data_IF_906473912692
#
_entry.id   IF_906473912692
#
_cell.length_a   1.000
_cell.length_b   1.000
_cell.length_c   1.000
_cell.angle_alpha   90.00
_cell.angle_beta   90.00
_cell.angle_gamma   90.00
#
_symmetry.space_group_name_H-M   'P 1'
#
loop_
_entity.id
_entity.type
_entity.pdbx_description
1 polymer ?
#
# COMPACT_ATOMS: atom_id res chain seq x y z
N UNK A 1 -55.43 -12.05 35.59
CA UNK A 1 -55.33 -11.26 35.93
C UNK A 1 -53.73 -11.06 36.62
N UNK A 2 -53.05 -10.89 35.31
CA UNK A 2 -51.75 -11.23 35.72
C UNK A 2 -50.58 -9.86 34.63
N UNK A 3 -50.87 -8.65 34.80
CA UNK A 3 -49.75 -7.77 33.53
C UNK A 3 -49.13 -8.09 33.08
N UNK A 4 -48.82 -8.31 32.10
CA UNK A 4 -47.44 -8.18 30.68
C UNK A 4 -47.24 -6.53 30.90
N UNK A 5 -46.15 -5.87 31.37
CA UNK A 5 -45.63 -4.56 30.71
C UNK A 5 -44.69 -5.31 30.07
N UNK A 6 -44.93 -4.63 28.61
CA UNK A 6 -43.64 -5.11 27.70
C UNK A 6 -42.58 -3.28 27.70
N UNK A 7 -41.71 -4.21 28.15
CA UNK A 7 -40.39 -3.39 27.59
C UNK A 7 -40.04 -2.98 26.27
N UNK A 8 -39.92 -2.13 25.70
CA UNK A 8 -40.00 -1.37 24.17
C UNK A 8 -38.12 -1.18 24.07
N UNK A 9 -37.26 -2.31 23.70
CA UNK A 9 -35.91 -1.99 23.43
C UNK A 9 -36.15 -0.95 21.95
N UNK A 10 -35.52 0.07 22.33
CA UNK A 10 -35.28 1.17 21.10
C UNK A 10 -34.02 0.61 20.03
N UNK A 11 -34.28 0.45 19.17
CA UNK A 11 -33.19 0.18 17.94
C UNK A 11 -32.30 1.23 17.95
N UNK A 12 -31.03 1.38 17.78
CA UNK A 12 -30.51 2.11 17.31
C UNK A 12 -30.39 2.21 15.93
N UNK A 13 -30.30 3.05 15.24
CA UNK A 13 -29.87 3.48 13.81
C UNK A 13 -28.73 3.51 13.78
N UNK A 14 -27.97 2.60 12.43
CA UNK A 14 -26.35 2.93 11.94
C UNK A 14 -26.88 4.44 11.22
N UNK A 15 -25.66 5.04 11.66
CA UNK A 15 -25.13 6.04 10.91
C UNK A 15 -25.01 6.32 9.38
N UNK A 16 -25.25 6.78 8.57
CA UNK A 16 -25.09 6.63 6.69
C UNK A 16 -23.65 6.88 6.59
N UNK A 17 -22.80 5.65 6.13
CA UNK A 17 -21.64 5.93 5.37
C UNK A 17 -21.83 6.91 4.10
N UNK A 18 -20.89 7.29 4.52
CA UNK A 18 -20.51 8.62 3.18
C UNK A 18 -19.72 7.98 1.98
N UNK A 19 -20.61 7.81 0.90
CA UNK A 19 -20.12 7.62 -0.30
C UNK A 19 -19.35 8.44 -0.60
N UNK A 20 -17.93 8.22 -0.60
CA UNK A 20 -16.86 8.98 -1.20
C UNK A 20 -16.90 8.45 -3.17
N UNK A 21 -17.51 9.94 -3.42
CA UNK A 21 -17.67 9.83 -5.02
C UNK A 21 -15.87 9.89 -5.56
N UNK A 22 -15.50 9.37 -5.90
CA UNK A 22 -14.57 9.18 -6.54
C UNK A 22 -14.48 9.26 -8.54
N UNK A 23 -15.46 10.13 -8.94
CA UNK A 23 -15.27 10.67 -10.02
C UNK A 23 -14.82 12.26 -10.16
N UNK A 24 -13.68 12.28 -11.29
CA UNK A 24 -12.89 13.32 -11.72
C UNK A 24 -11.55 12.91 -11.24
N UNK A 25 -10.86 12.68 -12.52
CA UNK A 25 -9.76 13.57 -13.33
C UNK A 25 -8.85 12.92 -14.33
N UNK A 26 -9.70 12.25 -15.37
CA UNK A 26 -8.93 12.58 -16.69
C UNK A 26 -8.10 13.37 -17.29
N UNK A 27 -6.98 13.13 -17.04
CA UNK A 27 -6.31 13.76 -17.92
C UNK A 27 -5.96 13.60 -19.18
N UNK A 28 -5.58 13.61 -20.93
CA UNK A 28 -5.53 13.52 -21.67
C UNK A 28 -4.18 13.14 -22.32
N UNK A 29 -4.41 11.48 -22.87
CA UNK A 29 -2.58 10.88 -23.18
C UNK A 29 -1.77 12.19 -24.19
N UNK A 30 -0.70 12.23 -23.67
CA UNK A 30 0.22 12.68 -24.54
C UNK A 30 0.97 11.44 -24.58
N UNK A 31 1.13 11.49 -25.99
CA UNK A 31 2.02 10.22 -26.95
C UNK A 31 3.04 11.46 -26.99
N UNK A 32 4.06 10.64 -26.35
CA UNK A 32 5.82 10.77 -26.48
C UNK A 32 6.24 9.46 -26.35
N UNK A 33 7.58 8.82 -27.11
CA UNK A 33 8.00 7.49 -27.12
C UNK A 33 8.91 7.80 -25.53
N UNK A 34 8.61 6.24 -25.16
CA UNK A 34 9.33 5.62 -24.00
C UNK A 34 10.18 5.63 -24.10
N UNK A 35 10.81 5.76 -22.81
CA UNK A 35 12.57 5.81 -22.82
C UNK A 35 12.13 4.06 -22.09
N UNK A 36 13.82 3.04 -22.38
CA UNK A 36 13.55 1.76 -21.92
C UNK A 36 13.87 1.63 -20.22
N UNK A 37 12.51 0.79 -19.95
CA UNK A 37 13.16 0.41 -18.42
C UNK A 37 14.35 0.03 -17.89
N UNK A 38 15.09 0.18 -16.80
CA UNK A 38 16.06 -0.17 -16.30
C UNK A 38 15.65 -1.64 -15.79
N UNK A 39 16.20 -2.98 -15.95
CA UNK A 39 15.84 -4.42 -15.21
C UNK A 39 15.57 -4.10 -13.58
N UNK A 40 14.53 -4.66 -13.03
CA UNK A 40 13.97 -5.08 -11.76
C UNK A 40 15.42 -5.79 -11.40
N UNK A 41 15.99 -5.34 -10.23
CA UNK A 41 17.17 -6.07 -9.06
C UNK A 41 16.35 -6.15 -8.47
N UNK A 42 16.00 -8.12 -8.52
CA UNK A 42 15.48 -9.07 -6.65
C UNK A 42 16.38 -8.91 -6.11
N UNK A 43 16.07 -8.53 -5.06
CA UNK A 43 16.82 -8.44 -3.77
C UNK A 43 16.14 -9.73 -3.30
N UNK A 44 16.84 -10.66 -2.79
CA UNK A 44 17.03 -11.98 -1.86
C UNK A 44 17.41 -11.90 -0.99
N UNK A 45 16.57 -11.82 0.48
CA UNK A 45 16.83 -12.25 1.83
C UNK A 45 17.66 -13.62 2.16
N UNK A 46 18.89 -13.51 2.70
CA UNK A 46 18.86 -14.76 3.08
C UNK A 46 19.89 -15.37 2.35
N UNK A 47 21.42 -15.09 3.04
CA UNK A 47 22.55 -16.11 2.80
C UNK A 47 23.13 -16.21 3.68
N UNK A 48 23.67 -16.15 4.87
CA UNK A 48 24.75 -15.84 5.56
C UNK A 48 25.43 -17.38 5.69
N UNK A 49 25.89 -17.77 5.05
CA UNK A 49 26.96 -18.82 5.53
C UNK A 49 28.61 -19.03 4.97
N UNK A 50 29.87 -18.93 6.05
CA UNK A 50 31.12 -18.79 5.90
C UNK A 50 31.33 -20.43 5.17
N UNK A 51 31.96 -20.14 3.89
CA UNK A 51 33.11 -21.33 4.46
C UNK A 51 34.04 -20.69 3.57
N UNK A 52 35.27 -21.20 4.17
CA UNK A 52 36.65 -20.94 3.74
C UNK A 52 37.21 -21.62 3.01
N UNK A 53 38.17 -21.27 1.90
CA UNK A 53 39.44 -22.09 1.23
C UNK A 53 40.43 -21.06 0.28
N UNK A 54 41.55 -21.39 0.61
CA UNK A 54 42.76 -20.45 0.94
C UNK A 54 43.21 -20.11 -0.29
N UNK A 55 44.44 -19.60 -1.06
CA UNK A 55 44.85 -18.74 -1.95
C UNK A 55 45.50 -19.10 -3.26
N UNK A 56 44.65 -18.66 -4.10
CA UNK A 56 45.49 -18.65 -5.36
C UNK A 56 46.22 -17.22 -6.00
N UNK A 57 47.56 -16.87 -5.96
CA UNK A 57 48.47 -16.03 -6.34
C UNK A 57 47.90 -14.97 -7.71
N UNK A 58 47.49 -14.27 -7.96
CA UNK A 58 47.96 -13.15 -9.06
C UNK A 58 48.33 -12.42 -8.58
N UNK A 59 49.54 -11.95 -9.58
CA UNK A 59 50.31 -10.55 -9.08
C UNK A 59 49.64 -9.42 -9.77
N UNK A 60 49.66 -8.38 -9.41
CA UNK A 60 48.73 -7.06 -9.32
C UNK A 60 49.98 -5.83 -9.38
N UNK A 61 50.28 -5.01 -10.63
CA UNK A 61 51.33 -4.10 -10.37
C UNK A 61 51.37 -3.20 -9.38
N UNK A 62 52.24 -2.46 -8.98
CA UNK A 62 51.91 -1.44 -7.54
C UNK A 62 51.69 -0.46 -9.13
N UNK A 63 50.72 0.76 -8.38
CA UNK A 63 50.11 2.19 -8.54
C UNK A 63 50.93 2.73 -7.70
N UNK A 64 51.71 3.95 -8.59
CA UNK A 64 52.23 4.54 -7.55
C UNK A 64 51.52 5.56 -6.26
N UNK A 65 52.02 6.40 -5.93
CA UNK A 65 51.51 6.86 -4.23
C UNK A 65 50.77 8.21 -4.64
N UNK A 66 49.35 8.22 -4.41
CA UNK A 66 48.66 9.11 -4.84
C UNK A 66 48.57 10.61 -3.36
N UNK A 67 48.28 11.54 -4.22
CA UNK A 67 48.55 12.99 -3.19
C UNK A 67 48.28 12.94 -1.92
N UNK A 68 49.23 13.51 -1.17
CA UNK A 68 48.80 13.76 0.09
C UNK A 68 47.70 14.39 0.33
N UNK A 69 47.26 13.41 1.37
CA UNK A 69 45.45 13.55 1.87
C UNK A 69 45.62 15.11 2.84
N UNK A 70 44.31 15.49 2.85
CA UNK A 70 44.12 16.87 3.22
C UNK A 70 43.70 16.76 4.53
N UNK A 71 44.79 17.16 5.02
CA UNK A 71 44.87 17.23 6.58
C UNK A 71 43.34 17.72 7.14
N UNK A 72 43.15 17.13 8.49
CA UNK A 72 41.88 17.61 8.88
C UNK A 72 41.32 18.82 9.76
N UNK A 73 40.60 19.34 9.26
CA UNK A 73 40.17 20.58 9.33
C UNK A 73 40.21 21.15 10.91
N UNK A 74 40.11 19.93 12.03
CA UNK A 74 39.94 20.50 13.24
C UNK A 74 41.36 20.73 13.67
N UNK A 75 42.41 20.33 12.89
CA UNK A 75 43.90 21.00 13.49
C UNK A 75 44.12 22.88 13.45
N UNK A 76 43.05 23.48 12.75
CA UNK A 76 42.71 25.34 12.63
C UNK A 76 42.73 25.35 14.14
N UNK A 77 41.94 24.78 14.85
CA UNK A 77 41.67 24.73 16.13
C UNK A 77 42.84 24.34 17.24
N UNK A 78 43.71 23.46 16.87
CA UNK A 78 44.44 23.00 17.84
C UNK A 78 46.02 23.11 17.36
N UNK A 79 46.52 22.78 18.60
CA UNK A 79 48.41 23.22 18.64
C UNK A 79 49.17 22.00 18.82
N UNK A 80 49.98 21.45 18.35
CA UNK A 80 50.58 20.39 18.52
C UNK A 80 51.59 20.57 19.47
N UNK A 81 51.84 19.99 21.28
CA UNK A 81 52.87 20.01 22.07
C UNK A 81 54.06 19.59 21.67
N UNK A 82 55.28 20.14 22.00
CA UNK A 82 56.22 19.55 21.72
C UNK A 82 56.18 18.34 22.69
N UNK A 83 57.34 17.45 21.92
CA UNK A 83 57.51 15.87 23.04
C UNK A 83 58.31 15.92 24.03
N UNK A 84 58.64 16.97 24.41
CA UNK A 84 59.61 17.80 25.43
C UNK A 84 58.93 17.64 26.40
N UNK A 85 57.53 18.62 26.10
CA UNK A 85 56.28 18.98 27.32
C UNK A 85 55.53 17.86 27.93
N UNK A 86 56.18 16.75 26.59
CA UNK A 86 54.57 15.65 27.05
C UNK A 86 54.48 14.66 27.78
N UNK A 87 55.87 14.26 27.83
CA UNK A 87 56.62 12.88 28.29
C UNK A 87 56.58 12.02 27.48
N UNK A 88 57.12 12.34 26.61
CA UNK A 88 57.14 11.74 25.23
C UNK A 88 55.88 10.89 24.32
N UNK A 89 54.79 11.76 24.67
CA UNK A 89 52.86 11.32 24.16
C UNK A 89 52.96 12.12 23.16
N UNK A 90 52.46 12.22 22.22
CA UNK A 90 52.15 12.84 20.72
C UNK A 90 50.82 13.92 21.64
N UNK A 91 50.67 15.04 21.72
CA UNK A 91 49.32 15.79 22.45
C UNK A 91 49.24 16.98 21.59
N UNK A 92 47.72 17.24 21.90
CA UNK A 92 47.78 18.67 20.87
C UNK A 92 46.78 19.57 22.43
N UNK A 93 46.78 20.77 22.31
CA UNK A 93 46.28 21.89 23.14
C UNK A 93 45.31 22.69 22.10
N UNK A 94 44.06 23.13 22.95
CA UNK A 94 43.19 23.63 22.42
C UNK A 94 43.46 24.94 22.50
N UNK A 95 43.66 25.82 21.00
CA UNK A 95 43.59 27.08 21.33
C UNK A 95 43.00 28.17 21.63
N UNK A 96 41.97 27.82 22.45
CA UNK A 96 40.78 28.56 23.10
C UNK A 96 40.74 28.35 24.61
N UNK A 97 40.49 26.85 24.92
CA UNK A 97 40.39 26.70 26.40
C UNK A 97 41.89 25.74 26.82
N UNK A 98 42.86 25.99 25.92
CA UNK A 98 44.20 24.43 26.28
C UNK A 98 43.83 23.50 27.11
N UNK A 99 42.58 22.81 27.05
CA UNK A 99 42.83 21.57 27.22
C UNK A 99 43.56 20.67 26.72
N UNK A 100 44.10 19.36 26.73
CA UNK A 100 45.32 18.88 26.09
C UNK A 100 45.01 17.19 25.70
N UNK A 101 44.83 16.66 24.77
CA UNK A 101 44.24 15.78 23.78
C UNK A 101 45.26 14.93 23.18
N UNK A 102 45.52 13.86 23.41
CA UNK A 102 45.93 12.55 22.73
C UNK A 102 46.22 12.66 21.27
N UNK A 103 46.82 12.45 20.38
CA UNK A 103 46.32 12.79 19.35
C UNK A 103 47.35 11.65 17.89
N UNK A 104 47.78 10.71 18.24
CA UNK A 104 49.03 9.93 18.12
C UNK A 104 48.20 9.62 16.79
N UNK A 105 48.88 9.53 15.08
CA UNK A 105 48.06 9.34 14.09
C UNK A 105 47.79 7.35 14.20
N UNK A 106 48.75 6.89 14.63
CA UNK A 106 48.59 5.25 14.80
C UNK A 106 47.59 4.63 16.05
N UNK A 107 47.48 5.67 17.21
CA UNK A 107 46.96 4.86 18.73
C UNK A 107 45.33 5.96 18.29
N UNK A 108 45.43 7.36 18.43
CA UNK A 108 44.55 7.93 18.84
C UNK A 108 43.40 8.50 17.45
N UNK A 109 44.46 8.89 16.50
CA UNK A 109 43.87 9.85 15.72
C UNK A 109 43.53 10.93 16.07
N UNK A 110 42.44 11.76 14.92
CA UNK A 110 41.78 13.24 15.53
C UNK A 110 40.58 12.78 16.20
N UNK A 111 39.85 11.97 16.71
CA UNK A 111 38.89 11.99 17.45
C UNK A 111 38.62 12.41 18.06
N UNK A 112 39.48 12.34 19.61
CA UNK A 112 39.26 13.59 20.63
C UNK A 112 38.91 14.33 20.31
N UNK A 113 39.87 15.58 19.37
CA UNK A 113 39.74 16.56 18.67
C UNK A 113 38.28 17.14 18.37
N UNK A 114 37.98 16.17 17.61
CA UNK A 114 36.58 16.52 16.96
C UNK A 114 35.25 16.69 17.78
N UNK A 115 35.79 15.39 18.85
CA UNK A 115 34.56 15.65 19.92
C UNK A 115 35.01 16.72 20.84
N UNK A 116 35.70 17.04 21.43
CA UNK A 116 35.84 18.66 21.95
C UNK A 116 35.83 19.55 21.46
N UNK A 117 35.77 20.08 20.23
CA UNK A 117 35.41 21.19 19.50
C UNK A 117 34.20 21.68 19.99
N UNK A 118 33.47 21.17 19.49
CA UNK A 118 31.99 21.42 19.46
C UNK A 118 31.72 21.53 21.07
N UNK A 119 32.10 20.86 21.72
CA UNK A 119 32.16 21.18 23.52
C UNK A 119 32.77 21.92 24.13
N UNK A 120 33.88 22.44 23.64
CA UNK A 120 34.87 23.52 24.49
C UNK A 120 34.08 24.83 24.95
N UNK A 121 33.79 24.75 25.73
CA UNK A 121 33.50 26.26 26.96
C UNK A 121 33.93 27.30 26.46
N UNK A 122 35.15 27.68 25.94
CA UNK A 122 35.76 28.83 25.32
C UNK A 122 35.83 28.88 23.67
N UNK A 123 34.62 27.82 23.03
CA UNK A 123 35.13 28.50 21.32
C UNK A 123 34.17 29.23 20.92
N UNK A 124 35.19 30.28 20.35
CA UNK A 124 34.46 31.28 19.49
C UNK A 124 33.69 30.97 17.97
N UNK A 125 33.90 29.52 17.58
CA UNK A 125 32.75 29.30 16.65
C UNK A 125 31.40 28.52 17.35
N UNK A 126 31.41 28.30 18.61
CA UNK A 126 30.04 27.65 18.98
C UNK A 126 29.19 28.42 18.14
N UNK A 127 28.62 27.90 17.47
CA UNK A 127 27.33 27.79 17.11
C UNK A 127 25.97 28.55 18.11
N UNK A 128 25.87 29.52 18.48
CA UNK A 128 25.06 30.29 18.91
C UNK A 128 23.74 29.32 18.54
N UNK A 129 23.23 28.15 19.90
CA UNK A 129 22.47 27.53 20.15
C UNK A 129 20.98 28.48 19.95
N UNK A 130 20.47 28.91 19.00
CA UNK A 130 19.40 29.60 18.57
C UNK A 130 18.95 28.73 19.55
N UNK A 131 18.45 29.73 20.49
CA UNK A 131 17.40 28.99 21.67
C UNK A 131 16.30 28.05 20.57
N UNK A 132 16.04 26.94 21.16
CA UNK A 132 14.86 26.12 19.91
C UNK A 132 13.78 26.87 20.83
N UNK A 133 13.24 27.73 19.91
CA UNK A 133 11.88 28.62 20.04
C UNK A 133 10.91 27.29 19.57
N UNK A 134 10.47 27.07 21.19
CA UNK A 134 9.41 26.61 21.17
C UNK A 134 7.89 27.06 20.60
N UNK A 135 7.15 26.89 19.53
CA UNK A 135 5.72 27.29 19.33
C UNK A 135 4.90 27.11 20.31
N UNK A 136 4.74 27.94 21.23
CA UNK A 136 3.24 28.14 21.97
C UNK A 136 1.96 28.00 21.83
N UNK A 137 1.50 26.47 21.29
CA UNK A 137 -0.07 26.03 20.49
C UNK A 137 -1.09 25.98 21.80
N UNK A 138 -1.74 27.31 22.02
CA UNK A 138 -3.18 27.02 22.65
C UNK A 138 -4.26 26.26 22.05
N UNK A 139 -3.85 24.96 23.20
CA UNK A 139 -4.82 23.74 22.22
C UNK A 139 -5.91 23.93 23.37
N UNK A 140 -7.46 24.11 23.19
CA UNK A 140 -8.81 24.21 23.64
C UNK A 140 -8.87 22.93 23.16
N UNK A 141 -8.90 22.07 24.69
CA UNK A 141 -9.82 20.37 24.46
C UNK A 141 -11.49 20.98 24.48
N UNK A 142 -11.97 19.94 23.64
CA UNK A 142 -13.53 20.32 23.80
C UNK A 142 -13.63 20.03 25.17
N UNK A 143 -14.04 20.31 26.29
CA UNK A 143 -14.51 20.17 27.49
C UNK A 143 -13.49 20.90 28.48
N UNK A 144 -13.19 21.69 29.03
CA UNK A 144 -12.33 22.15 30.69
C UNK A 144 -11.10 22.16 30.36
N UNK A 145 -10.51 23.48 30.62
CA UNK A 145 -9.50 24.02 30.67
C UNK A 145 -8.16 24.21 29.79
N UNK A 146 -8.06 25.11 28.71
CA UNK A 146 -7.38 25.13 27.71
C UNK A 146 -5.73 24.93 28.26
N UNK A 147 -5.06 24.16 27.83
CA UNK A 147 -3.46 24.52 28.39
C UNK A 147 -2.34 24.65 27.10
N UNK A 148 -1.36 25.43 27.78
CA UNK A 148 -0.35 25.83 27.05
C UNK A 148 1.13 24.61 26.52
N UNK A 149 0.26 24.19 25.17
CA UNK A 149 1.16 22.69 24.75
C UNK A 149 2.40 23.43 24.13
N UNK A 150 3.62 23.36 24.33
CA UNK A 150 4.88 23.60 23.67
C UNK A 150 5.53 22.36 22.54
N UNK A 151 5.16 22.95 21.38
CA UNK A 151 5.44 22.30 20.10
C UNK A 151 7.13 22.35 19.82
N UNK A 152 7.60 21.13 20.09
CA UNK A 152 9.38 20.70 19.81
C UNK A 152 9.01 20.38 18.48
N UNK A 153 9.46 20.80 17.79
CA UNK A 153 10.61 20.25 16.22
C UNK A 153 11.08 18.73 16.90
N UNK A 154 10.78 18.02 15.92
CA UNK A 154 11.19 16.30 15.93
C UNK A 154 11.36 15.97 14.02
N UNK A 155 12.48 15.58 14.09
CA UNK A 155 13.07 15.30 12.57
C UNK A 155 11.99 13.85 12.45
N UNK A 156 12.44 12.66 13.60
CA UNK A 156 11.69 11.74 13.17
C UNK A 156 10.48 11.71 13.61
N UNK A 157 9.76 12.41 14.16
CA UNK A 157 8.45 12.47 14.35
C UNK A 157 7.51 12.67 13.07
N UNK A 158 8.61 13.94 12.55
CA UNK A 158 8.39 14.52 11.12
C UNK A 158 8.55 13.52 9.94
N UNK A 159 9.53 12.88 10.06
CA UNK A 159 9.92 11.82 9.27
C UNK A 159 8.23 10.50 9.44
N UNK A 160 8.15 10.04 10.87
CA UNK A 160 7.46 8.80 10.60
C UNK A 160 5.98 9.33 10.36
N UNK A 161 5.85 10.80 10.31
CA UNK A 161 4.45 10.89 9.71
C UNK A 161 3.98 11.46 8.37
N UNK A 162 5.16 11.50 7.77
CA UNK A 162 5.50 11.27 6.03
C UNK A 162 5.33 10.16 5.19
N UNK A 163 6.27 9.30 6.46
CA UNK A 163 5.91 7.50 5.96
C UNK A 163 4.49 6.76 6.26
N UNK A 164 4.00 7.48 7.26
CA UNK A 164 2.32 7.13 7.50
C UNK A 164 1.65 7.76 6.63
N UNK A 165 1.40 9.45 6.18
CA UNK A 165 0.88 9.79 4.69
C UNK A 165 1.43 8.82 3.31
N UNK A 166 2.47 8.82 2.92
CA UNK A 166 2.63 7.91 2.49
C UNK A 166 1.83 6.68 2.20
N UNK A 167 1.63 5.97 3.18
CA UNK A 167 1.18 4.49 3.32
C UNK A 167 -0.39 4.93 3.48
N UNK A 168 -0.89 5.50 3.87
CA UNK A 168 -2.53 5.95 4.24
C UNK A 168 -3.36 6.65 2.79
N UNK A 169 -2.19 7.49 2.11
CA UNK A 169 -3.16 8.05 0.92
C UNK A 169 -2.34 7.13 -0.63
N UNK A 170 -1.70 6.00 -0.43
CA UNK A 170 -1.05 5.43 -1.55
C UNK A 170 -0.54 6.25 -2.11
N UNK A 171 0.32 7.34 -1.67
CA UNK A 171 1.57 8.13 -2.23
C UNK A 171 2.54 7.30 -2.83
N UNK A 172 3.11 7.54 -3.80
CA UNK A 172 4.32 7.14 -4.60
C UNK A 172 5.95 7.53 -3.77
N UNK A 173 7.06 6.30 -3.35
CA UNK A 173 7.75 7.31 -2.77
C UNK A 173 8.52 8.48 -3.55
N UNK A 174 7.86 8.88 -4.95
CA UNK A 174 8.79 9.97 -5.45
C UNK A 174 8.00 11.01 -4.81
N UNK A 175 6.95 11.33 -4.29
CA UNK A 175 6.46 12.11 -4.10
C UNK A 175 6.94 12.90 -3.33
N UNK A 176 8.20 12.88 -2.57
CA UNK A 176 9.19 13.53 -2.02
C UNK A 176 10.16 14.46 -2.65
N UNK A 177 10.20 14.22 -4.37
CA UNK A 177 11.26 14.76 -5.11
C UNK A 177 10.02 15.42 -5.52
N UNK A 178 8.90 15.61 -6.10
CA UNK A 178 8.33 16.76 -6.55
C UNK A 178 8.36 18.36 -6.05
N UNK A 179 8.48 19.14 -6.97
CA UNK A 179 8.64 20.29 -6.53
C UNK A 179 7.37 20.58 -5.45
N UNK A 180 5.92 20.46 -5.79
CA UNK A 180 4.70 21.62 -5.27
C UNK A 180 5.16 21.01 -4.01
N UNK A 181 5.12 19.62 -3.68
CA UNK A 181 5.74 19.07 -2.36
C UNK A 181 6.45 19.57 -1.63
N UNK A 182 7.44 19.63 -2.03
CA UNK A 182 8.83 20.41 -1.18
C UNK A 182 8.68 21.10 -0.80
N UNK A 183 7.63 22.51 -2.23
CA UNK A 183 7.43 23.63 -1.70
C UNK A 183 7.01 23.79 -0.37
N UNK A 184 5.17 23.32 -0.20
CA UNK A 184 4.62 23.15 0.71
C UNK A 184 5.03 22.61 2.36
N UNK A 185 5.72 21.44 2.18
CA UNK A 185 6.54 20.75 3.87
C UNK A 185 7.44 22.44 4.10
N UNK A 186 8.06 22.94 2.98
CA UNK A 186 9.16 23.83 3.45
C UNK A 186 8.49 24.93 3.74
N UNK A 187 7.02 25.99 3.39
CA UNK A 187 6.46 26.51 3.92
C UNK A 187 5.87 26.15 5.49
N UNK A 188 5.27 24.76 5.60
CA UNK A 188 5.14 24.54 6.55
C UNK A 188 5.79 24.52 8.06
N UNK A 189 6.49 23.79 7.40
CA UNK A 189 8.04 23.66 8.43
C UNK A 189 9.25 23.64 7.83
N UNK A 190 9.64 24.86 7.83
CA UNK A 190 11.37 25.02 6.97
C UNK A 190 12.68 23.65 7.88
N UNK A 191 12.00 23.81 8.78
CA UNK A 191 13.53 23.05 9.62
C UNK A 191 13.89 21.31 9.41
N UNK A 192 12.18 21.20 8.45
CA UNK A 192 12.51 19.72 8.44
C UNK A 192 13.05 19.05 7.05
N UNK A 193 14.11 18.32 7.17
CA UNK A 193 14.68 17.94 6.34
C UNK A 193 14.06 16.88 5.78
N UNK A 194 13.51 17.16 4.35
CA UNK A 194 12.44 16.02 3.73
C UNK A 194 13.45 15.01 2.99
N UNK A 195 13.54 13.61 3.82
CA UNK A 195 14.03 12.37 3.16
C UNK A 195 14.13 12.52 1.41
N UNK A 196 15.31 11.50 1.16
CA UNK A 196 15.06 11.28 0.09
C UNK A 196 13.75 9.79 -0.71
N UNK A 197 13.46 9.41 -1.65
CA UNK A 197 13.10 8.51 -1.44
C UNK A 197 13.24 6.98 -1.23
N UNK A 198 14.07 6.89 -1.55
CA UNK A 198 15.16 5.75 -0.61
C UNK A 198 14.63 5.59 0.54
N UNK A 199 15.01 6.31 1.12
CA UNK A 199 14.86 7.12 2.80
C UNK A 199 13.73 6.81 3.23
N UNK A 200 12.71 7.30 2.53
CA UNK A 200 11.03 7.33 2.97
C UNK A 200 10.86 5.48 2.75
N UNK A 201 10.96 4.89 1.87
CA UNK A 201 10.61 3.59 1.08
C UNK A 201 11.49 2.31 2.68
N UNK A 202 12.59 2.90 3.21
CA UNK A 202 13.42 2.34 4.58
C UNK A 202 12.12 2.67 5.27
N UNK A 203 11.87 3.68 5.72
CA UNK A 203 10.59 4.25 6.47
C UNK A 203 9.77 3.46 6.83
N UNK A 204 9.37 3.54 5.77
CA UNK A 204 7.61 2.74 5.54
C UNK A 204 8.00 0.92 5.96
N UNK A 205 9.18 0.93 5.24
CA UNK A 205 9.61 -0.64 5.79
C UNK A 205 9.81 -0.40 7.31
N UNK A 206 10.38 -0.23 8.06
CA UNK A 206 10.57 -0.13 9.14
C UNK A 206 8.96 -0.23 10.13
N UNK A 207 8.35 0.92 9.38
CA UNK A 207 6.67 0.79 10.13
C UNK A 207 5.83 -0.59 9.70
N UNK A 208 6.11 -1.19 8.93
CA UNK A 208 5.56 -2.57 8.65
C UNK A 208 6.26 -3.49 9.14
N UNK A 209 7.54 -3.58 9.63
CA UNK A 209 8.09 -4.13 10.22
C UNK A 209 7.65 -4.18 12.01
N UNK A 210 7.44 -3.67 12.38
CA UNK A 210 6.76 -2.68 13.73
C UNK A 210 5.58 -3.12 14.18
N UNK A 211 4.28 -2.94 12.76
CA UNK A 211 3.07 -3.73 12.94
C UNK A 211 3.16 -4.92 12.79
N UNK A 212 3.80 -5.46 11.76
CA UNK A 212 3.86 -7.07 11.90
C UNK A 212 4.29 -7.60 13.54
N UNK A 213 5.64 -7.31 14.25
CA UNK A 213 5.59 -7.36 15.73
C UNK A 213 4.13 -7.30 16.38
N UNK A 214 3.70 -6.21 15.95
CA UNK A 214 2.65 -5.90 17.47
C UNK A 214 1.10 -6.97 17.04
N UNK A 215 1.05 -7.02 15.64
CA UNK A 215 -0.39 -7.87 15.55
C UNK A 215 0.24 -9.53 15.79
N UNK A 216 1.54 -9.91 15.18
CA UNK A 216 1.62 -11.19 15.77
C UNK A 216 1.49 -11.43 17.48
N UNK A 217 1.86 -10.49 18.17
CA UNK A 217 1.86 -10.32 19.79
C UNK A 217 0.06 -10.64 20.21
N UNK A 218 -0.69 -9.71 19.39
CA UNK A 218 -1.97 -9.42 19.58
C UNK A 218 -2.53 -10.94 19.04
N UNK A 219 -2.28 -11.81 17.68
CA UNK A 219 -2.82 -12.87 17.65
C UNK A 219 -2.44 -13.95 18.51
N UNK A 220 -1.26 -13.94 18.79
CA UNK A 220 -0.50 -14.63 20.32
C UNK A 220 -1.72 -14.54 21.31
N UNK A 221 -1.99 -13.47 22.14
CA UNK A 221 -2.61 -13.32 23.04
C UNK A 221 -4.41 -13.42 22.87
N UNK A 222 -4.86 -13.15 21.84
CA UNK A 222 -6.15 -12.79 21.57
C UNK A 222 -6.83 -14.15 20.82
N UNK A 223 -6.38 -14.72 19.93
CA UNK A 223 -7.03 -15.35 18.80
C UNK A 223 -6.95 -17.38 19.57
N UNK A 224 -7.99 -17.39 19.65
CA UNK A 224 -7.51 -18.90 20.42
C UNK A 224 -8.01 -19.66 18.52
N UNK A 225 -8.85 -19.35 18.21
CA UNK A 225 -9.08 -20.17 16.23
C UNK A 225 -8.80 -18.50 15.39
N UNK A 226 -8.73 -18.31 14.49
CA UNK A 226 -8.91 -17.86 13.42
C UNK A 226 -9.93 -18.27 12.02
N UNK A 227 -10.24 -17.25 11.39
CA UNK A 227 -10.85 -17.54 10.02
C UNK A 227 -9.90 -16.74 8.76
N UNK A 228 -10.07 -17.93 8.42
CA UNK A 228 -9.12 -17.11 6.95
C UNK A 228 -10.31 -16.83 5.67
N UNK A 229 -9.81 -15.78 5.08
CA UNK A 229 -10.30 -15.40 3.42
C UNK A 229 -9.16 -15.48 2.70
N UNK A 230 -9.12 -15.88 1.59
CA UNK A 230 -7.98 -15.85 0.28
C UNK A 230 -8.81 -15.66 -0.67
N UNK A 231 -8.09 -14.84 -1.48
CA UNK A 231 -8.79 -14.61 -3.14
C UNK A 231 -7.24 -14.12 -3.85
N UNK A 232 -7.86 -14.80 -4.98
CA UNK A 232 -6.51 -15.02 -6.20
C UNK A 232 -6.91 -14.18 -7.48
N UNK A 233 -5.75 -13.45 -8.23
CA UNK A 233 -6.89 -12.53 -9.00
C UNK A 233 -5.31 -12.71 -9.84
N UNK A 234 -5.35 -12.48 -11.31
CA UNK A 234 -4.43 -11.90 -12.15
C UNK A 234 -5.13 -10.68 -12.72
N UNK A 235 -3.73 -9.99 -12.52
CA UNK A 235 -3.73 -8.48 -13.09
C UNK A 235 -3.68 -8.07 -14.45
N UNK A 236 -4.04 -6.85 -14.94
CA UNK A 236 -3.77 -6.18 -16.45
C UNK A 236 -2.89 -6.38 -17.16
N UNK A 237 -1.55 -6.41 -16.13
CA UNK A 237 -0.53 -6.64 -16.64
C UNK A 237 0.24 -8.41 -16.20
N UNK A 238 -1.03 -9.46 -16.35
CA UNK A 238 -0.80 -10.90 -16.42
C UNK A 238 0.00 -11.51 -14.95
N UNK A 239 0.36 -10.54 -14.19
CA UNK A 239 0.69 -11.23 -12.92
C UNK A 239 -0.25 -11.78 -12.15
N UNK A 240 -0.11 -13.26 -11.22
CA UNK A 240 -0.81 -13.62 -10.28
C UNK A 240 -0.78 -13.09 -9.02
N UNK A 241 -1.76 -12.82 -8.06
CA UNK A 241 -1.19 -12.42 -7.05
C UNK A 241 -2.24 -13.07 -5.91
N UNK A 242 -2.09 -13.77 -5.01
CA UNK A 242 -2.66 -14.10 -3.77
C UNK A 242 -2.81 -13.53 -1.98
N UNK A 243 -4.02 -12.75 -2.18
CA UNK A 243 -4.59 -12.56 -0.68
C UNK A 243 -4.68 -13.21 -0.07
N UNK A 244 -4.23 -13.11 1.31
CA UNK A 244 -4.76 -13.80 2.41
C UNK A 244 -5.02 -13.04 3.38
N UNK A 245 -6.21 -13.16 4.19
CA UNK A 245 -6.94 -12.06 4.94
C UNK A 245 -7.22 -13.16 6.67
N UNK A 246 -6.86 -12.64 7.84
CA UNK A 246 -7.00 -13.28 9.02
C UNK A 246 -8.36 -12.70 9.56
N UNK A 247 -9.58 -13.30 9.94
CA UNK A 247 -10.42 -12.48 11.19
C UNK A 247 -10.71 -13.33 12.25
N UNK A 248 -10.27 -12.35 13.45
CA UNK A 248 -10.54 -13.02 14.89
C UNK A 248 -11.30 -11.95 15.73
N UNK A 249 -11.36 -12.74 16.67
CA UNK A 249 -12.10 -12.10 17.59
C UNK A 249 -11.63 -12.08 19.03
N UNK A 250 -10.98 -10.75 19.35
CA UNK A 250 -10.74 -10.46 20.36
C UNK A 250 -11.13 -10.64 21.75
N UNK A 251 -10.72 -10.96 23.05
CA UNK A 251 -11.42 -11.02 24.45
C UNK A 251 -12.67 -10.34 24.91
N UNK A 252 -12.29 -8.92 24.03
CA UNK A 252 -13.52 -7.92 24.30
C UNK A 252 -14.74 -8.18 23.07
N UNK A 253 -14.74 -9.29 23.17
CA UNK A 253 -15.51 -9.34 21.79
C UNK A 253 -16.17 -9.14 20.08
N UNK A 254 -14.74 -8.07 20.31
CA UNK A 254 -14.34 -7.42 19.04
C UNK A 254 -13.82 -8.06 17.65
N UNK A 255 -15.08 -7.74 16.62
CA UNK A 255 -14.30 -8.97 15.30
C UNK A 255 -13.14 -7.38 15.06
N UNK A 256 -11.89 -8.52 14.57
CA UNK A 256 -10.72 -8.18 13.70
C UNK A 256 -10.19 -8.44 12.36
N UNK A 257 -10.57 -7.75 11.46
CA UNK A 257 -9.75 -8.20 10.23
C UNK A 257 -8.34 -7.47 9.75
N UNK A 258 -7.67 -8.44 9.56
CA UNK A 258 -5.88 -8.20 8.95
C UNK A 258 -4.97 -8.76 8.05
N UNK A 259 -4.72 -8.12 6.60
CA UNK A 259 -4.43 -8.81 5.55
C UNK A 259 -2.93 -9.10 6.39
N UNK A 260 -2.75 -10.80 6.25
CA UNK A 260 -1.43 -11.40 6.36
C UNK A 260 -0.46 -11.03 5.69
N UNK A 261 -1.30 -11.40 4.30
CA UNK A 261 -0.42 -11.74 2.78
C UNK A 261 -0.43 -10.86 2.04
N UNK A 262 -0.63 -10.16 1.17
CA UNK A 262 -0.34 -10.08 -0.44
C UNK A 262 0.70 -9.90 -1.10
N UNK A 263 0.90 -10.58 -2.02
CA UNK A 263 2.36 -11.70 -2.94
C UNK A 263 1.59 -11.84 -4.18
N UNK A 264 2.60 -11.87 -5.17
CA UNK A 264 2.44 -12.57 -6.09
C UNK A 264 2.52 -13.76 -6.27
N UNK A 265 2.38 -15.03 -7.20
CA UNK A 265 2.12 -16.39 -6.88
C UNK A 265 2.32 -16.61 -8.56
N UNK A 266 3.15 -17.79 -8.56
CA UNK A 266 3.93 -18.31 -9.97
C UNK A 266 2.28 -18.40 -10.85
N UNK A 267 1.49 -18.94 -10.31
CA UNK A 267 0.18 -20.10 -10.87
C UNK A 267 -1.03 -19.85 -10.36
N UNK A 268 -2.07 -20.40 -10.42
CA UNK A 268 -3.32 -20.21 -9.88
C UNK A 268 -3.64 -21.95 -9.43
N UNK A 269 -2.84 -22.88 -9.40
CA UNK A 269 -2.81 -24.16 -9.11
C UNK A 269 -3.17 -24.52 -7.62
N UNK A 270 -3.62 -25.67 -6.97
CA UNK A 270 -4.30 -25.63 -6.07
C UNK A 270 -2.57 -26.39 -4.72
N UNK A 271 -1.73 -26.34 -5.72
CA UNK A 271 -0.81 -26.65 -4.95
C UNK A 271 0.25 -25.46 -4.49
N UNK A 272 0.27 -24.86 -5.24
CA UNK A 272 0.92 -23.23 -5.40
C UNK A 272 -0.09 -22.60 -3.95
N UNK A 273 -0.93 -22.50 -4.27
CA UNK A 273 -2.54 -21.85 -3.34
C UNK A 273 -1.69 -22.31 -1.85
N UNK A 274 -1.88 -23.44 -1.72
CA UNK A 274 -1.88 -24.32 -0.61
C UNK A 274 -0.56 -24.36 -0.19
N UNK A 275 0.37 -24.19 -0.77
CA UNK A 275 1.79 -24.03 0.01
C UNK A 275 2.35 -22.50 0.21
N UNK A 276 1.23 -21.79 -0.75
CA UNK A 276 1.67 -20.24 -0.27
C UNK A 276 1.07 -19.95 1.46
N UNK A 277 -0.40 -20.45 1.24
CA UNK A 277 -1.17 -20.68 2.76
C UNK A 277 -0.01 -20.97 3.95
N UNK A 278 -0.01 -22.29 3.79
CA UNK A 278 0.43 -22.89 4.61
C UNK A 278 2.74 -22.24 5.18
N UNK A 279 3.22 -21.24 4.22
CA UNK A 279 4.36 -20.93 4.12
C UNK A 279 3.63 -19.24 5.04
N UNK A 280 2.52 -18.84 4.60
CA UNK A 280 2.17 -17.61 5.33
C UNK A 280 1.97 -18.04 7.24
N UNK A 281 1.44 -19.30 7.53
CA UNK A 281 1.22 -19.61 8.19
C UNK A 281 1.93 -20.04 9.27
N UNK A 282 2.84 -20.73 8.89
CA UNK A 282 4.20 -20.92 9.64
C UNK A 282 4.91 -19.53 9.96
N UNK A 283 4.78 -18.37 9.29
CA UNK A 283 5.37 -17.24 9.25
C UNK A 283 4.79 -16.55 10.65
N UNK A 284 3.32 -16.82 10.61
CA UNK A 284 2.69 -15.71 11.68
C UNK A 284 2.61 -16.28 12.61
N UNK A 285 3.32 -17.52 12.47
CA UNK A 285 2.96 -18.85 13.83
C UNK A 285 1.46 -19.01 14.71
N UNK A 286 0.52 -19.23 13.44
CA UNK A 286 -1.05 -19.34 13.43
C UNK A 286 -0.99 -20.95 13.09
N UNK A 287 -1.37 -21.41 14.26
CA UNK A 287 -1.35 -22.70 13.87
C UNK A 287 -3.20 -23.59 14.33
N UNK A 288 -3.82 -22.60 14.96
CA UNK A 288 -5.61 -23.27 15.11
C UNK A 288 -6.05 -21.94 14.57
N UNK A 289 -6.31 -22.93 12.84
CA UNK A 289 -7.31 -22.43 12.01
C UNK A 289 -8.83 -22.97 12.48
N UNK A 290 -9.67 -22.22 11.86
CA UNK A 290 -11.22 -22.60 12.31
C UNK A 290 -11.97 -22.77 10.79
N UNK A 291 -11.69 -21.81 9.71
CA UNK A 291 -12.10 -21.65 8.82
C UNK A 291 -11.57 -21.44 7.71
N UNK A 292 -11.53 -21.76 6.63
CA UNK A 292 -10.75 -20.89 5.32
C UNK A 292 -11.91 -20.61 3.89
N UNK A 293 -12.11 -19.71 3.67
CA UNK A 293 -12.93 -18.71 2.64
C UNK A 293 -12.48 -19.09 2.03
N UNK A 294 -12.76 -20.01 0.52
CA UNK A 294 -12.37 -19.83 -1.03
C UNK A 294 -13.48 -19.58 -1.80
N UNK A 295 -13.35 -19.03 -3.16
CA UNK A 295 -14.03 -19.20 -4.33
C UNK A 295 -14.59 -21.13 -4.80
N UNK A 296 -15.52 -21.18 -5.56
CA UNK A 296 -15.58 -22.48 -6.05
C UNK A 296 -14.47 -23.28 -7.10
N UNK A 297 -13.33 -22.28 -7.42
CA UNK A 297 -12.63 -22.74 -8.44
C UNK A 297 -11.77 -23.74 -7.67
N UNK A 298 -11.82 -24.90 -8.64
CA UNK A 298 -11.39 -26.63 -8.83
C UNK A 298 -9.88 -26.54 -8.01
N UNK A 299 -9.09 -25.67 -8.22
CA UNK A 299 -8.05 -25.70 -7.34
C UNK A 299 -7.86 -25.14 -6.31
N UNK A 300 -9.27 -24.35 -5.59
CA UNK A 300 -8.90 -24.59 -4.10
C UNK A 300 -9.54 -25.58 -3.80
N UNK A 301 -10.24 -26.46 -4.22
CA UNK A 301 -10.91 -27.95 -3.72
C UNK A 301 -9.13 -28.69 -3.16
N UNK A 302 -8.54 -28.42 -4.41
CA UNK A 302 -6.64 -29.19 -4.15
C UNK A 302 -6.26 -28.55 -3.29
N UNK A 303 -6.19 -27.13 -3.39
CA UNK A 303 -5.52 -26.52 -2.09
C UNK A 303 -5.80 -26.54 -1.04
N UNK A 304 -7.40 -26.74 -0.76
CA UNK A 304 -8.26 -27.17 1.04
C UNK A 304 -7.74 -28.25 1.25
N UNK A 305 -7.47 -29.60 0.58
CA UNK A 305 -7.52 -30.71 0.50
C UNK A 305 -5.66 -30.74 0.84
N UNK A 306 -4.81 -30.07 0.54
CA UNK A 306 -3.33 -29.75 1.11
C UNK A 306 -3.39 -29.40 2.20
N UNK A 307 -4.28 -28.53 2.64
CA UNK A 307 -4.05 -27.44 3.97
C UNK A 307 -4.79 -28.63 5.45
N UNK A 308 -5.63 -29.22 4.96
CA UNK A 308 -6.23 -29.71 5.76
C UNK A 308 -5.27 -30.94 6.16
N UNK A 309 -4.95 -31.69 5.51
CA UNK A 309 -3.27 -32.98 5.76
C UNK A 309 -2.59 -31.98 6.47
N UNK A 310 -1.90 -31.02 6.21
CA UNK A 310 -0.54 -30.32 6.62
C UNK A 310 -1.49 -29.58 8.24
N UNK A 311 -2.63 -28.93 8.10
CA UNK A 311 -3.56 -28.37 9.59
C UNK A 311 -3.46 -29.66 10.44
N UNK A 312 -4.34 -30.76 10.25
CA UNK A 312 -4.36 -31.97 10.92
C UNK A 312 -3.09 -32.08 12.07
N UNK A 313 -1.57 -32.44 11.30
CA UNK A 313 -0.23 -32.84 12.22
C UNK A 313 -0.14 -31.55 12.92
N UNK A 314 -0.84 -30.67 13.07
CA UNK A 314 -0.70 -29.45 13.87
C UNK A 314 -1.36 -29.42 15.34
N UNK A 315 -2.65 -30.48 15.10
CA UNK A 315 -3.98 -30.29 15.93
C UNK A 315 -4.37 -29.20 16.26
N UNK A 316 -4.54 -28.27 15.32
CA UNK A 316 -4.85 -26.94 15.40
C UNK A 316 -6.41 -26.68 14.38
N UNK A 317 -6.94 -27.81 14.17
CA UNK A 317 -8.09 -27.76 13.67
C UNK A 317 -9.55 -28.12 14.65
N UNK A 318 -10.56 -27.23 14.33
CA UNK A 318 -11.92 -27.33 14.90
C UNK A 318 -12.64 -28.52 14.64
N UNK A 319 -13.13 -29.60 15.32
CA UNK A 319 -14.04 -30.83 14.99
C UNK A 319 -13.55 -31.31 13.54
N UNK A 320 -11.91 -31.88 13.57
CA UNK A 320 -11.39 -32.21 12.95
C UNK A 320 -10.82 -31.76 11.32
N UNK A 321 -11.38 -30.69 11.42
CA UNK A 321 -11.36 -30.06 10.37
C UNK A 321 -12.59 -30.03 9.26
N UNK A 322 -13.65 -30.74 9.69
CA UNK A 322 -15.19 -30.77 8.84
C UNK A 322 -15.90 -29.34 8.33
N UNK A 323 -15.34 -27.98 9.28
CA UNK A 323 -15.59 -27.00 8.88
C UNK A 323 -14.43 -26.48 8.34
N UNK A 324 -13.25 -26.84 7.83
CA UNK A 324 -12.32 -25.76 6.97
C UNK A 324 -13.13 -25.09 6.06
N UNK A 325 -13.72 -25.88 5.46
CA UNK A 325 -13.86 -25.18 3.96
C UNK A 325 -15.18 -24.12 4.03
N UNK A 326 -14.95 -22.88 3.73
CA UNK A 326 -16.39 -22.24 3.67
C UNK A 326 -15.94 -21.69 2.07
N UNK A 327 -17.10 -22.00 1.38
CA UNK A 327 -17.59 -21.18 0.35
C UNK A 327 -17.78 -19.84 0.28
N UNK A 328 -17.15 -18.84 -0.73
CA UNK A 328 -17.49 -17.53 -0.94
C UNK A 328 -18.94 -17.27 -1.18
N UNK A 329 -19.72 -16.65 -0.60
CA UNK A 329 -20.94 -16.57 -0.53
C UNK A 329 -21.35 -15.97 -1.90
N UNK A 330 -20.57 -14.75 -1.80
CA UNK A 330 -20.40 -13.62 -3.39
C UNK A 330 -20.35 -14.54 -4.10
N UNK A 331 -19.26 -14.96 -4.46
CA UNK A 331 -19.34 -15.84 -5.87
C UNK A 331 -21.08 -16.97 -6.01
N UNK A 332 -20.67 -17.84 -4.92
CA UNK A 332 -22.63 -18.08 -5.15
C UNK A 332 -23.34 -17.19 -5.36
N UNK A 333 -23.69 -15.90 -4.62
CA UNK A 333 -24.91 -15.43 -5.28
C UNK A 333 -24.60 -14.79 -6.90
N UNK A 334 -23.36 -14.57 -6.65
CA UNK A 334 -22.92 -14.62 -8.44
C UNK A 334 -23.70 -15.42 -9.25
N UNK A 335 -23.27 -16.64 -9.14
CA UNK A 335 -23.76 -17.76 -9.87
C UNK A 335 -24.70 -18.08 -9.82
N UNK A 336 -25.79 -18.21 -9.17
CA UNK A 336 -27.11 -17.78 -8.79
C UNK A 336 -27.91 -17.19 -9.90
N UNK A 337 -27.21 -15.40 -9.67
CA UNK A 337 -27.97 -14.76 -10.52
C UNK A 337 -27.47 -14.83 -11.98
N UNK A 338 -26.43 -15.60 -12.16
CA UNK A 338 -25.66 -15.58 -13.59
C UNK A 338 -26.69 -16.75 -14.46
N UNK A 339 -26.88 -17.89 -13.36
CA UNK A 339 -27.73 -18.80 -14.01
C UNK A 339 -29.51 -18.37 -14.04
N UNK A 340 -29.98 -17.55 -13.06
CA UNK A 340 -31.16 -17.33 -13.67
C UNK A 340 -31.30 -15.88 -14.92
N UNK A 341 -30.44 -15.24 -15.31
CA UNK A 341 -30.40 -14.43 -16.79
C UNK A 341 -29.48 -15.03 -17.49
N UNK A 342 -29.49 -16.01 -17.74
CA UNK A 342 -29.01 -16.95 -19.14
C UNK A 342 -30.02 -16.99 -19.99
N UNK A 343 -31.67 -16.74 -19.35
CA UNK A 343 -32.63 -17.06 -20.53
C UNK A 343 -32.29 -14.92 -21.32
N UNK A 344 -31.86 -14.51 -20.52
CA UNK A 344 -31.58 -13.06 -20.87
C UNK A 344 -30.83 -12.74 -21.60
N UNK A 345 -30.15 -13.63 -21.63
CA UNK A 345 -28.63 -13.57 -22.12
C UNK A 345 -28.66 -12.54 -23.60
N UNK A 346 -29.13 -13.12 -24.22
CA UNK A 346 -29.35 -12.28 -25.63
C UNK A 346 -29.57 -10.66 -25.03
N UNK A 347 -30.87 -10.34 -24.85
CA UNK A 347 -31.29 -8.82 -24.17
C UNK A 347 -29.94 -8.13 -23.96
N UNK A 348 -29.10 -9.21 -22.81
CA UNK A 348 -27.98 -7.98 -22.11
C UNK A 348 -26.60 -7.72 -23.17
N UNK A 349 -26.59 -9.23 -23.70
CA UNK A 349 -25.60 -8.95 -24.91
C UNK A 349 -25.93 -7.91 -25.85
N UNK A 350 -27.31 -7.39 -26.14
CA UNK A 350 -27.59 -6.10 -27.25
C UNK A 350 -27.23 -4.99 -26.42
N UNK A 351 -27.53 -5.09 -25.08
CA UNK A 351 -27.74 -3.68 -24.69
C UNK A 351 -26.13 -3.61 -24.28
N UNK A 352 -25.58 -4.81 -24.20
CA UNK A 352 -24.13 -4.52 -23.82
C UNK A 352 -23.27 -3.89 -25.36
N UNK A 353 -23.30 -4.86 -26.35
CA UNK A 353 -23.03 -4.03 -27.52
C UNK A 353 -23.74 -2.83 -27.90
N UNK A 354 -24.55 -2.29 -28.00
CA UNK A 354 -24.99 -0.97 -27.65
C UNK A 354 -24.28 0.21 -27.02
N UNK A 355 -24.03 0.16 -26.02
CA UNK A 355 -23.41 0.53 -24.96
C UNK A 355 -21.35 0.19 -25.53
N UNK A 356 -20.84 -0.81 -25.82
CA UNK A 356 -19.72 -0.45 -26.45
C UNK A 356 -19.48 0.13 -28.15
N UNK A 357 -20.58 -0.14 -28.53
CA UNK A 357 -20.73 1.04 -29.64
C UNK A 357 -20.26 2.71 -29.69
N UNK A 358 -21.34 3.08 -28.82
CA UNK A 358 -21.73 4.26 -27.98
C UNK A 358 -20.35 4.73 -27.32
N UNK A 359 -18.95 3.49 -26.35
CA UNK A 359 -18.15 4.41 -25.99
C UNK A 359 -16.92 4.06 -26.73
N UNK A 360 -17.01 3.10 -27.59
CA UNK A 360 -15.87 2.92 -28.95
C UNK A 360 -14.66 3.93 -29.32
N UNK A 361 -15.89 5.07 -29.06
CA UNK A 361 -14.69 6.16 -29.88
C UNK A 361 -15.70 8.06 -29.12
N UNK A 362 -14.85 8.83 -29.06
CA UNK A 362 -15.15 9.95 -28.72
C UNK A 362 -16.22 10.52 -29.41
N UNK A 363 -16.07 10.79 -30.72
CA UNK A 363 -16.93 11.19 -31.96
C UNK A 363 -18.75 10.41 -31.54
N UNK A 364 -18.30 9.37 -31.76
CA UNK A 364 -19.98 8.59 -31.12
C UNK A 364 -20.06 8.38 -29.73
N UNK A 365 -19.58 9.05 -28.56
CA UNK A 365 -20.06 9.42 -27.50
C UNK A 365 -20.71 10.60 -27.80
N UNK A 366 -20.45 11.77 -28.30
CA UNK A 366 -20.30 13.12 -28.25
C UNK A 366 -21.74 12.75 -29.21
N UNK A 367 -21.74 12.28 -30.10
CA UNK A 367 -23.28 12.15 -31.04
C UNK A 367 -24.17 11.42 -29.90
N UNK A 368 -23.97 10.47 -29.31
CA UNK A 368 -24.81 9.75 -28.56
C UNK A 368 -24.95 11.30 -27.65
N UNK A 369 -24.37 11.60 -26.60
CA UNK A 369 -24.58 12.83 -25.86
C UNK A 369 -25.57 14.04 -26.55
N UNK A 370 -25.07 14.51 -27.83
CA UNK A 370 -26.27 15.16 -28.32
C UNK A 370 -27.74 14.60 -28.80
N UNK A 371 -27.64 13.29 -28.80
CA UNK A 371 -29.12 12.76 -28.78
C UNK A 371 -30.03 12.49 -27.84
N UNK A 372 -29.34 12.18 -26.78
CA UNK A 372 -30.01 12.34 -25.42
C UNK A 372 -30.20 13.44 -25.10
N UNK A 373 -29.21 14.90 -25.31
CA UNK A 373 -29.48 16.22 -24.98
C UNK A 373 -30.91 16.95 -25.44
N UNK A 374 -31.42 16.15 -27.33
CA UNK A 374 -32.60 16.24 -27.65
C UNK A 374 -33.58 15.87 -27.05
N UNK A 375 -33.45 14.40 -26.50
CA UNK A 375 -34.84 13.82 -25.70
C UNK A 375 -34.57 14.19 -24.20
N UNK A 376 -34.23 15.48 -23.87
CA UNK A 376 -33.91 15.98 -22.55
C UNK A 376 -33.84 15.00 -21.88
N UNK A 377 -32.91 13.65 -21.72
CA UNK A 377 -32.09 13.85 -20.52
C UNK A 377 -31.25 14.39 -19.84
N UNK A 378 -30.95 13.54 -18.70
CA UNK A 378 -29.53 13.94 -17.95
C UNK A 378 -28.34 13.34 -18.51
N UNK A 379 -27.84 14.47 -18.89
CA UNK A 379 -26.43 14.24 -19.46
C UNK A 379 -24.83 14.15 -18.52
N UNK A 380 -25.38 13.99 -17.17
CA UNK A 380 -24.30 14.50 -16.24
C UNK A 380 -23.35 13.01 -15.76
N UNK A 381 -24.10 11.64 -15.92
CA UNK A 381 -23.91 10.70 -16.08
C UNK A 381 -24.29 9.93 -17.13
N UNK A 382 -23.72 9.24 -18.15
CA UNK A 382 -23.50 8.57 -19.17
C UNK A 382 -23.84 7.45 -18.76
N UNK A 383 -23.74 6.04 -19.79
CA UNK A 383 -24.05 5.14 -19.71
C UNK A 383 -22.97 4.36 -19.59
N UNK A 384 -22.50 3.19 -19.13
CA UNK A 384 -21.38 2.80 -18.51
C UNK A 384 -21.38 1.58 -18.71
N UNK A 385 -20.46 0.60 -19.15
CA UNK A 385 -20.01 -1.06 -19.47
C UNK A 385 -19.70 -1.56 -18.52
N UNK A 386 -20.30 -3.05 -18.58
CA UNK A 386 -20.43 -3.95 -17.22
C UNK A 386 -18.75 -4.52 -16.91
N UNK A 387 -18.70 -5.15 -16.01
CA UNK A 387 -17.59 -6.23 -16.19
C UNK A 387 -18.19 -7.62 -15.78
N UNK A 388 -17.85 -7.90 -16.69
CA UNK A 388 -19.00 -9.17 -17.01
C UNK A 388 -18.86 -10.42 -15.47
N UNK A 389 -17.52 -10.57 -15.06
CA UNK A 389 -17.58 -11.11 -13.23
C UNK A 389 -17.74 -10.42 -12.29
N UNK A 390 -18.97 -9.45 -12.36
CA UNK A 390 -19.37 -8.64 -11.36
C UNK A 390 -20.84 -8.32 -11.74
N UNK A 391 -21.69 -9.38 -10.93
CA UNK A 391 -23.24 -8.89 -11.15
C UNK A 391 -23.56 -7.53 -10.66
N UNK A 392 -22.83 -6.51 -9.97
CA UNK A 392 -23.56 -5.87 -9.12
C UNK A 392 -22.95 -4.78 -10.55
N UNK A 393 -22.30 -4.79 -11.31
CA UNK A 393 -21.90 -3.75 -12.74
C UNK A 393 -23.09 -4.32 -13.66
N UNK A 394 -22.87 -5.05 -14.13
CA UNK A 394 -24.21 -5.78 -14.64
C UNK A 394 -25.77 -4.61 -14.43
N UNK A 395 -25.71 -4.45 -13.62
CA UNK A 395 -27.07 -4.02 -12.69
C UNK A 395 -26.78 -2.74 -13.55
N UNK A 396 -25.98 -2.18 -13.06
CA UNK A 396 -25.86 -0.38 -13.07
C UNK A 396 -25.30 -0.33 -14.63
N UNK A 397 -24.94 -1.25 -15.61
CA UNK A 397 -25.23 -1.05 -16.98
C UNK A 397 -26.45 -1.11 -17.56
N UNK A 398 -27.16 -1.92 -16.76
CA UNK A 398 -29.08 -1.78 -17.30
C UNK A 398 -29.54 -0.53 -16.81
N UNK A 399 -29.71 0.01 -15.87
CA UNK A 399 -29.99 0.64 -14.65
C UNK A 399 -29.40 2.06 -15.63
N UNK A 400 -28.28 1.92 -15.90
CA UNK A 400 -27.78 3.41 -16.97
C UNK A 400 -28.48 3.31 -18.04
N UNK A 401 -28.43 1.93 -18.73
CA UNK A 401 -29.25 2.27 -19.83
C UNK A 401 -30.84 2.29 -20.15
N UNK A 402 -31.43 2.05 -19.53
CA UNK A 402 -32.64 2.53 -19.09
C UNK A 402 -33.05 3.30 -19.44
N UNK A 403 -32.30 4.72 -18.69
CA UNK A 403 -31.92 5.83 -18.05
C UNK A 403 -32.69 6.99 -19.81
N UNK A 404 -31.46 6.04 -21.02
CA UNK A 404 -30.79 6.26 -22.27
C UNK A 404 -31.97 5.33 -23.29
N UNK A 405 -32.77 5.05 -22.90
CA UNK A 405 -33.67 4.27 -24.01
C UNK A 405 -34.11 4.98 -25.18
N UNK A 406 -34.88 5.96 -24.88
CA UNK A 406 -34.95 6.95 -26.15
C UNK A 406 -33.99 7.80 -26.72
N UNK A 407 -32.76 7.54 -25.81
CA UNK A 407 -31.35 7.94 -27.07
C UNK A 407 -31.09 6.95 -27.53
N UNK A 408 -31.27 5.44 -27.07
CA UNK A 408 -30.84 4.18 -28.16
C UNK A 408 -31.57 4.36 -29.06
N UNK A 409 -32.48 4.51 -28.95
CA UNK A 409 -34.08 3.91 -30.14
C UNK A 409 -34.35 5.38 -31.21
N UNK A 410 -33.78 6.28 -30.82
CA UNK A 410 -33.27 7.68 -31.72
C UNK A 410 -32.31 7.26 -31.96
N UNK A 411 -31.15 6.88 -31.62
CA UNK A 411 -29.63 6.62 -32.80
C UNK A 411 -29.87 5.80 -33.61
N UNK A 412 -30.89 4.81 -33.56
CA UNK A 412 -31.58 3.72 -34.49
C UNK A 412 -31.65 4.09 -35.85
N UNK A 413 -32.61 5.46 -35.71
CA UNK A 413 -32.86 6.09 -36.42
C UNK A 413 -31.43 7.21 -37.18
N UNK A 414 -30.97 7.72 -36.76
CA UNK A 414 -30.43 8.59 -37.11
C UNK A 414 -28.27 8.40 -37.47
N UNK A 415 -28.38 7.55 -36.89
CA UNK A 415 -26.65 6.54 -36.79
C UNK A 415 -26.81 5.18 -38.04
N UNK A 416 -26.48 5.10 -39.11
CA UNK A 416 -26.53 3.99 -40.13
C UNK A 416 -25.30 3.49 -39.68
N UNK A 417 -24.21 3.28 -38.72
CA UNK A 417 -23.09 3.18 -38.69
C UNK A 417 -23.46 2.17 -36.70
N UNK A 418 -24.46 2.13 -36.49
CA UNK A 418 -24.87 2.09 -35.22
C UNK A 418 -25.75 0.56 -35.76
N UNK A 419 -26.47 1.05 -36.94
CA UNK A 419 -26.92 -0.22 -37.39
C UNK A 419 -26.40 -1.34 -37.80
N UNK A 420 -25.39 -0.57 -38.52
CA UNK A 420 -24.19 -1.52 -39.23
C UNK A 420 -23.78 -2.27 -38.64
N UNK A 421 -22.98 -1.65 -37.28
CA UNK A 421 -22.43 -3.03 -36.52
C UNK A 421 -23.45 -4.17 -35.86
N UNK A 422 -24.75 -4.34 -35.91
CA UNK A 422 -25.47 -5.22 -35.65
C UNK A 422 -25.39 -6.38 -36.97
N UNK A 423 -25.78 -5.40 -37.99
CA UNK A 423 -25.81 -6.45 -39.30
C UNK A 423 -24.93 -7.54 -39.88
N UNK A 424 -23.29 -7.50 -39.53
CA UNK A 424 -22.27 -7.97 -39.69
C UNK A 424 -21.98 -8.58 -38.79
N UNK A 425 -22.30 -8.94 -37.78
CA UNK A 425 -22.24 -10.09 -36.94
C UNK A 425 -21.96 -11.42 -36.73
N UNK A 426 -21.48 -12.37 -36.37
CA UNK A 426 -22.07 -13.72 -36.37
C UNK A 426 -23.13 -14.06 -35.44
N UNK A 427 -23.55 -13.19 -34.46
CA UNK A 427 -24.37 -13.41 -32.94
C UNK A 427 -25.41 -12.50 -33.67
N UNK A 428 -26.62 -12.67 -34.23
CA UNK A 428 -27.68 -12.25 -34.51
C UNK A 428 -28.65 -11.39 -33.12
N UNK A 429 -27.60 -10.50 -32.23
CA UNK A 429 -28.36 -9.55 -31.15
C UNK A 429 -28.13 -8.12 -31.83
N UNK A 430 -29.71 -7.73 -32.33
CA UNK A 430 -30.04 -6.95 -33.15
C UNK A 430 -29.51 -5.95 -32.40
N UNK A 431 -29.88 -4.68 -32.24
CA UNK A 431 -29.80 -3.01 -31.47
C UNK A 431 -31.08 -3.41 -30.53
N UNK A 432 -30.89 -3.21 -29.28
CA UNK A 432 -31.78 -3.31 -27.96
C UNK A 432 -33.10 -2.65 -28.36
N UNK A 433 -34.18 -3.28 -28.29
CA UNK A 433 -35.44 -3.05 -28.09
C UNK A 433 -36.15 -3.00 -26.89
N UNK A 434 -37.29 -1.88 -27.10
CA UNK A 434 -38.36 -1.46 -26.05
C UNK A 434 -38.34 -2.78 -25.10
N UNK A 435 -38.68 -4.22 -25.37
CA UNK A 435 -38.70 -5.38 -24.99
C UNK A 435 -37.52 -5.74 -23.74
N UNK A 436 -36.52 -5.66 -24.03
CA UNK A 436 -35.26 -6.07 -23.74
C UNK A 436 -34.75 -4.89 -22.26
#
# INVERSE_FOLDING_TARGET
MVDETSASASIDQPLPSQLIDSSQNEMPPLTGPTPPTPPLVAIDPASNLAQDCGPENVSRKRKEPAKKSKQSQVWEHFVKLPLEETNREVRASCKYCHATYACDPNKHGTTSLKRHFPKCPKNPHKATTIPKQSMLNYVTPSGQGGGLVSHVFNQKRCRRALAKFIICDEMPFRIVEKYGFRNFVRELEPRFRIPSRTTVARDCWQLYLGEIKILKQVLKKSANHVCLTTDCWTSTQNFNYLRLTCHFIDPEWKLHKRILNFSMIENHRGDTIGKTIEKCLLEWRIERVFTITMDNASSNDTALSYLKRRLRNWKGMVCGGDYLQLRCCAHILNLVVNDGLKELKNSFDAIRNAIKYVRSSPARLQKFKSVAELEKLDTTSLVCLDVNTRWNSTYLMLESALKFQKAFERLEDEDEDYMGQFIGGTKREGPPKASD
#
